data_IF_305488823569
#
_entry.id   IF_305488823569
#
_cell.length_a   1.000
_cell.length_b   1.000
_cell.length_c   1.000
_cell.angle_alpha   90.00
_cell.angle_beta   90.00
_cell.angle_gamma   90.00
#
_symmetry.space_group_name_H-M   'P 1'
#
loop_
_entity.id
_entity.type
_entity.pdbx_description
1 polymer ?
#
# COMPACT_ATOMS: atom_id res chain seq x y z
N UNK A 1 -3.63 8.33 12.57
CA UNK A 1 -2.62 8.00 11.63
C UNK A 1 -2.15 6.79 11.99
N UNK A 2 -1.70 5.90 10.40
CA UNK A 2 -1.24 4.52 10.68
C UNK A 2 -0.41 4.60 10.41
N UNK A 3 0.85 3.71 10.69
CA UNK A 3 2.26 3.51 10.50
C UNK A 3 2.75 2.24 10.25
N UNK A 4 3.24 1.91 9.19
CA UNK A 4 3.56 0.02 8.61
C UNK A 4 4.24 0.08 7.50
N UNK A 5 4.74 -0.77 7.16
CA UNK A 5 5.64 -1.44 5.85
C UNK A 5 4.79 -2.19 5.04
N UNK A 6 5.30 -2.13 3.45
CA UNK A 6 5.17 -2.67 2.44
C UNK A 6 6.29 -3.68 1.91
N UNK A 7 6.03 -4.26 1.27
CA UNK A 7 7.33 -5.11 0.36
C UNK A 7 6.79 -5.40 -0.67
N UNK A 8 7.47 -5.42 -1.76
CA UNK A 8 7.47 -5.86 -2.67
C UNK A 8 7.93 -7.03 -3.66
N UNK A 9 8.68 -7.87 -2.23
CA UNK A 9 8.97 -9.52 -2.52
C UNK A 9 10.23 -9.77 -3.55
N UNK A 10 11.08 -8.75 -4.05
CA UNK A 10 12.03 -9.03 -4.71
C UNK A 10 13.22 -9.86 -4.34
N UNK A 11 13.84 -10.97 -5.07
CA UNK A 11 14.94 -11.75 -5.47
C UNK A 11 16.06 -11.16 -6.19
N UNK A 12 16.61 -10.30 -5.09
CA UNK A 12 18.28 -9.10 -5.64
C UNK A 12 19.27 -9.78 -5.05
N UNK A 13 20.47 -10.08 -5.61
CA UNK A 13 21.67 -10.21 -4.90
C UNK A 13 21.77 -9.73 -4.18
N UNK A 14 22.21 -9.96 -3.00
CA UNK A 14 22.78 -9.22 -2.06
C UNK A 14 24.54 -8.89 -2.39
N UNK A 15 24.96 -7.56 -2.54
CA UNK A 15 26.10 -7.07 -3.39
C UNK A 15 27.05 -7.27 -1.92
N UNK A 16 27.11 -7.70 -1.51
CA UNK A 16 28.44 -7.99 -0.17
C UNK A 16 28.90 -9.25 -0.33
N UNK A 17 27.93 -10.16 -0.08
CA UNK A 17 27.85 -11.73 -0.21
C UNK A 17 27.69 -12.06 -1.74
N UNK A 18 27.72 -11.60 -2.45
CA UNK A 18 26.98 -11.98 -4.24
C UNK A 18 25.87 -13.15 -4.58
N UNK A 19 25.05 -13.56 -3.20
CA UNK A 19 23.96 -14.43 -3.13
C UNK A 19 23.03 -13.64 -3.22
N UNK A 20 21.70 -14.16 -4.10
CA UNK A 20 20.70 -14.15 -4.04
C UNK A 20 20.01 -15.13 -3.18
N UNK A 21 18.89 -14.64 -2.25
CA UNK A 21 17.49 -15.61 -1.21
C UNK A 21 17.02 -16.82 -2.60
N UNK A 22 16.70 -17.82 -2.19
CA UNK A 22 15.81 -18.38 -2.96
C UNK A 22 14.25 -18.17 -2.83
N UNK A 23 13.36 -18.14 -3.92
CA UNK A 23 11.92 -17.93 -3.66
C UNK A 23 11.21 -18.34 -2.36
N UNK A 24 11.78 -19.55 -2.01
CA UNK A 24 11.64 -20.02 0.01
C UNK A 24 12.35 -18.96 0.69
N UNK A 25 13.12 -18.62 1.02
CA UNK A 25 13.70 -18.07 1.67
C UNK A 25 13.38 -16.77 1.72
N UNK A 26 13.28 -15.99 0.43
CA UNK A 26 12.46 -14.74 0.51
C UNK A 26 11.08 -14.70 1.31
N UNK A 27 10.10 -15.83 0.61
CA UNK A 27 8.42 -15.97 0.74
C UNK A 27 8.83 -16.16 2.68
N UNK A 28 9.41 -16.95 2.99
CA UNK A 28 9.66 -17.12 4.76
C UNK A 28 10.55 -15.99 5.23
N UNK A 29 11.27 -14.71 4.27
CA UNK A 29 11.58 -13.44 5.16
C UNK A 29 10.41 -12.37 4.86
N UNK A 30 9.41 -12.64 3.86
CA UNK A 30 8.32 -11.53 4.08
C UNK A 30 7.53 -12.16 5.21
N UNK A 31 7.47 -12.79 5.91
CA UNK A 31 6.29 -13.55 6.78
C UNK A 31 7.40 -13.22 8.41
N UNK A 32 8.50 -13.10 8.28
CA UNK A 32 9.19 -12.80 9.75
C UNK A 32 8.84 -11.17 10.12
N UNK A 33 9.12 -10.67 8.71
CA UNK A 33 9.18 -9.43 8.84
C UNK A 33 7.63 -9.01 9.21
N UNK A 34 6.52 -9.51 8.73
CA UNK A 34 5.24 -8.87 8.86
C UNK A 34 5.06 -9.23 10.19
N UNK A 35 5.46 -10.48 10.79
CA UNK A 35 5.44 -10.51 12.49
C UNK A 35 6.22 -9.79 13.06
N UNK A 36 7.10 -9.42 12.45
CA UNK A 36 8.19 -8.20 13.24
C UNK A 36 7.27 -6.75 13.48
N UNK A 37 6.73 -6.82 12.18
CA UNK A 37 6.24 -5.57 12.11
C UNK A 37 5.22 -5.39 13.00
N UNK A 38 4.08 -6.24 13.44
CA UNK A 38 3.13 -6.18 15.08
C UNK A 38 4.21 -6.45 16.74
N UNK A 39 4.86 -6.86 16.19
CA UNK A 39 5.70 -7.35 17.24
C UNK A 39 6.81 -5.86 17.61
N UNK A 40 6.90 -5.18 16.83
CA UNK A 40 7.29 -3.57 16.90
C UNK A 40 6.32 -2.55 16.88
N UNK A 41 5.26 -3.08 17.02
CA UNK A 41 3.66 -1.96 17.42
C UNK A 41 3.61 -1.44 16.37
N UNK A 42 3.98 -2.04 14.98
CA UNK A 42 3.14 -1.06 13.95
C UNK A 42 1.62 -1.59 13.24
N UNK A 43 1.12 -0.63 12.59
CA UNK A 43 -0.27 -0.68 12.39
C UNK A 43 -0.57 -1.53 11.17
N UNK A 44 0.45 -1.59 9.67
CA UNK A 44 -0.23 -1.80 8.57
C UNK A 44 1.20 -2.71 8.13
N UNK A 45 0.37 -4.19 7.57
CA UNK A 45 1.62 -4.97 6.80
C UNK A 45 1.13 -4.83 5.29
N UNK A 46 2.12 -4.57 4.51
CA UNK A 46 0.92 -4.46 2.55
C UNK A 46 1.96 -5.41 2.28
N UNK A 47 1.68 -6.54 1.22
CA UNK A 47 2.50 -7.31 0.52
C UNK A 47 1.91 -6.83 -1.20
N UNK A 48 3.06 -6.46 -2.01
CA UNK A 48 2.89 -6.00 -3.28
C UNK A 48 2.00 -7.88 -3.86
N UNK A 49 1.74 -7.14 -5.74
CA UNK A 49 1.55 -8.70 -6.62
C UNK A 49 1.96 -8.42 -7.45
N UNK A 50 2.80 -9.51 -8.08
CA UNK A 50 4.05 -9.48 -9.02
C UNK A 50 3.85 -10.84 -10.25
N UNK A 51 3.45 -10.94 -10.95
CA UNK A 51 3.63 -12.31 -11.79
C UNK A 51 4.80 -12.23 -12.55
N UNK A 52 5.90 -11.88 -12.69
CA UNK A 52 7.29 -11.82 -13.11
C UNK A 52 8.41 -11.54 -12.31
N UNK A 53 9.51 -12.45 -12.90
CA UNK A 53 10.90 -12.08 -11.92
C UNK A 53 11.73 -10.72 -11.80
N UNK A 54 12.00 -10.55 -10.98
CA UNK A 54 12.58 -11.05 -9.97
C UNK A 54 11.56 -10.93 -8.55
N UNK A 55 10.09 -10.70 -8.85
CA UNK A 55 9.09 -10.79 -7.63
C UNK A 55 8.54 -12.64 -7.09
N UNK A 56 8.47 -12.12 -6.06
CA UNK A 56 7.60 -13.67 -5.67
C UNK A 56 6.09 -13.63 -5.48
N UNK A 57 5.91 -12.48 -4.72
CA UNK A 57 4.57 -12.18 -4.30
C UNK A 57 3.68 -12.29 -5.52
N UNK A 58 3.14 -13.46 -5.75
CA UNK A 58 1.95 -14.06 -7.40
C UNK A 58 0.55 -13.76 -6.42
N UNK A 59 0.42 -14.12 -5.19
CA UNK A 59 -1.28 -14.54 -4.56
C UNK A 59 -0.86 -13.97 -3.38
N UNK A 60 -1.27 -12.32 -3.31
CA UNK A 60 -1.13 -11.73 -1.83
C UNK A 60 -2.25 -12.49 -1.04
N UNK A 61 -3.27 -12.72 -1.49
CA UNK A 61 -4.25 -13.18 -0.28
C UNK A 61 -4.08 -14.53 0.43
N UNK A 62 -3.39 -15.09 -0.08
CA UNK A 62 -2.29 -16.41 0.42
C UNK A 62 -1.71 -16.02 1.29
N UNK A 63 -0.68 -15.10 1.28
CA UNK A 63 -0.01 -14.88 2.44
C UNK A 63 -0.70 -14.15 3.18
N UNK A 64 -1.26 -13.12 2.72
CA UNK A 64 -2.01 -12.53 4.13
C UNK A 64 -2.74 -13.21 4.95
N UNK A 65 -3.43 -14.60 4.45
CA UNK A 65 -3.96 -15.51 5.22
C UNK A 65 -3.13 -15.92 6.31
N UNK A 66 -2.31 -16.40 5.76
CA UNK A 66 -1.32 -17.26 6.74
C UNK A 66 -0.30 -15.82 8.05
N UNK A 67 -0.44 -14.86 7.69
CA UNK A 67 0.19 -13.96 8.18
C UNK A 67 -1.52 -13.87 9.06
N UNK A 68 -2.28 -13.30 8.86
CA UNK A 68 -3.64 -13.16 9.80
C UNK A 68 -4.05 -14.42 10.77
N UNK A 69 -3.45 -15.69 10.47
CA UNK A 69 -3.18 -16.72 11.70
C UNK A 69 -2.42 -16.41 12.42
N UNK A 70 -1.16 -15.52 12.29
CA UNK A 70 -0.50 -15.16 13.23
C UNK A 70 0.00 -13.97 13.77
N UNK A 71 -1.26 -13.57 13.93
CA UNK A 71 -1.38 -11.61 14.24
C UNK A 71 -2.20 -11.40 15.03
N UNK A 72 -2.36 -10.47 15.78
CA UNK A 72 -3.81 -10.04 15.89
C UNK A 72 -4.42 -8.70 16.28
N UNK A 73 -3.16 -7.94 15.89
CA UNK A 73 -3.84 -6.10 15.84
C UNK A 73 -3.23 -5.87 14.29
N UNK A 74 -2.26 -6.19 13.48
CA UNK A 74 -2.18 -5.85 12.63
C UNK A 74 -3.18 -5.69 11.08
N UNK A 75 -3.37 -4.62 10.96
CA UNK A 75 -3.90 -4.51 9.29
C UNK A 75 -3.38 -4.91 8.22
N UNK A 76 -3.90 -6.44 7.14
CA UNK A 76 -3.20 -6.85 6.53
C UNK A 76 -3.99 -5.78 4.93
N UNK A 77 -2.70 -5.30 4.39
CA UNK A 77 -3.18 -4.73 2.75
C UNK A 77 -2.09 -5.36 1.86
N UNK A 78 -2.61 -4.76 0.89
CA UNK A 78 -2.10 -4.82 -0.32
C UNK A 78 -1.11 -3.57 -1.36
N UNK A 79 0.12 -3.79 -1.53
CA UNK A 79 0.59 -2.42 -2.33
C UNK A 79 1.71 -3.12 -3.62
N UNK A 80 0.44 -3.51 -4.60
CA UNK A 80 -0.94 -3.67 -4.85
C UNK A 80 -1.87 -4.68 -5.11
N UNK A 81 -2.99 -4.63 -5.38
CA UNK A 81 -3.62 -6.00 -5.65
C UNK A 81 -3.77 -5.34 -7.04
N UNK A 82 -3.61 -6.70 -8.17
CA UNK A 82 -3.83 -5.61 -9.73
C UNK A 82 -5.18 -5.97 -10.36
N UNK A 83 -5.18 -5.20 -10.30
CA UNK A 83 -7.71 -5.08 -11.00
C UNK A 83 -7.88 -5.73 -12.34
N UNK A 84 -6.29 -5.38 -12.62
CA UNK A 84 -6.30 -5.56 -14.32
C UNK A 84 -6.27 -7.12 -14.87
N UNK A 85 -5.23 -7.97 -14.22
CA UNK A 85 -5.30 -8.84 -14.60
C UNK A 85 -5.78 -9.92 -13.39
N UNK A 86 -6.58 -9.66 -12.40
CA UNK A 86 -7.42 -10.32 -11.79
C UNK A 86 -9.16 -10.11 -12.29
N UNK A 87 -10.07 -11.08 -11.86
CA UNK A 87 -10.98 -11.49 -12.13
C UNK A 87 -11.79 -10.16 -11.27
N UNK A 88 -12.92 -9.41 -11.25
CA UNK A 88 -13.57 -8.92 -10.05
C UNK A 88 -14.17 -9.87 -8.87
N UNK A 89 -14.94 -10.82 -9.67
CA UNK A 89 -15.76 -11.61 -8.51
C UNK A 89 -14.54 -12.32 -7.67
N UNK A 90 -13.61 -12.83 -8.22
CA UNK A 90 -12.39 -13.44 -7.37
C UNK A 90 -11.67 -12.63 -6.41
N UNK A 91 -11.31 -11.28 -6.43
CA UNK A 91 -10.90 -10.29 -5.70
C UNK A 91 -12.03 -10.07 -4.74
N UNK A 92 -13.22 -10.04 -5.14
CA UNK A 92 -14.67 -9.98 -4.42
C UNK A 92 -14.62 -10.98 -3.03
N UNK A 93 -14.60 -12.17 -3.56
CA UNK A 93 -14.84 -13.26 -2.66
C UNK A 93 -12.91 -13.67 -1.37
N UNK A 94 -12.15 -13.36 -2.36
CA UNK A 94 -10.64 -13.29 -1.62
C UNK A 94 -10.63 -12.50 -0.06
N UNK A 95 -11.25 -11.33 -1.05
CA UNK A 95 -10.58 -10.21 0.32
C UNK A 95 -12.19 -10.26 1.09
N UNK A 96 -13.37 -10.66 0.86
CA UNK A 96 -14.31 -10.80 1.90
C UNK A 96 -13.76 -12.14 2.82
N UNK A 97 -13.58 -13.23 2.14
CA UNK A 97 -12.98 -14.58 2.59
C UNK A 97 -11.73 -13.96 3.79
N UNK A 98 -10.47 -13.50 3.67
CA UNK A 98 -9.53 -13.04 4.43
C UNK A 98 -10.27 -11.85 5.30
N UNK A 99 -11.39 -10.93 5.18
CA UNK A 99 -12.17 -10.20 6.08
C UNK A 99 -12.41 -10.80 7.16
N UNK A 100 -13.16 -11.80 7.18
CA UNK A 100 -13.59 -12.95 7.93
C UNK A 100 -12.47 -13.38 8.76
N UNK A 101 -11.38 -14.32 8.17
CA UNK A 101 -9.96 -15.06 8.77
C UNK A 101 -9.65 -13.88 9.41
N UNK A 102 -9.56 -12.76 9.23
CA UNK A 102 -8.99 -11.66 9.72
C UNK A 102 -9.26 -10.78 10.70
N UNK A 103 -10.65 -11.09 11.01
CA UNK A 103 -11.92 -10.55 11.80
C UNK A 103 -11.72 -8.95 11.97
N UNK A 104 -11.76 -8.48 10.60
CA UNK A 104 -11.82 -7.28 9.81
C UNK A 104 -10.74 -6.26 9.84
N UNK A 105 -9.49 -7.36 9.90
CA UNK A 105 -8.16 -6.40 9.91
C UNK A 105 -7.27 -6.43 8.74
N UNK A 106 -8.35 -6.01 7.53
CA UNK A 106 -8.24 -6.10 6.30
C UNK A 106 -8.64 -4.42 5.25
N UNK A 107 -8.00 -4.10 4.73
CA UNK A 107 -8.05 -3.48 3.40
C UNK A 107 -7.21 -3.29 2.42
N UNK A 108 -7.60 -2.64 1.26
CA UNK A 108 -6.99 -3.69 -0.35
C UNK A 108 -6.47 -2.06 -1.07
N UNK A 109 -5.43 -2.31 -1.33
CA UNK A 109 -4.41 -0.91 -2.65
C UNK A 109 -5.06 -1.74 -3.64
N UNK A 110 -6.10 -0.96 -4.18
CA UNK A 110 -5.92 -1.24 -6.08
C UNK A 110 -5.32 -0.77 -6.77
N UNK A 111 -4.12 -1.58 -7.64
CA UNK A 111 -3.36 -0.89 -8.64
C UNK A 111 -3.62 -1.46 -10.13
N UNK A 112 -3.30 -0.68 -10.83
CA UNK A 112 -3.95 -1.20 -12.22
C UNK A 112 -2.44 -1.90 -12.83
N UNK A 113 -1.14 -2.02 -12.60
CA UNK A 113 0.01 -2.79 -12.73
C UNK A 113 -0.04 -1.53 -14.21
N UNK A 114 1.81 -1.95 -13.81
CA UNK A 114 2.39 -1.17 -15.15
C UNK A 114 3.80 -1.81 -15.90
N UNK A 115 3.46 -3.36 -15.75
CA UNK A 115 4.61 -4.20 -15.89
C UNK A 115 4.05 -4.93 -17.32
N UNK A 116 4.09 -4.02 -18.52
CA UNK A 116 3.74 -4.22 -19.94
C UNK A 116 3.47 -6.17 -20.53
N UNK A 117 4.80 -6.71 -20.32
CA UNK A 117 4.86 -7.81 -20.43
C UNK A 117 3.79 -9.11 -19.53
N UNK A 118 3.79 -8.62 -18.51
CA UNK A 118 2.49 -9.19 -17.68
C UNK A 118 1.07 -9.44 -18.14
N UNK A 119 0.36 -8.21 -18.50
CA UNK A 119 -0.93 -8.61 -19.36
C UNK A 119 -1.37 -9.28 -20.38
N UNK A 120 -0.15 -9.83 -21.35
CA UNK A 120 -0.77 -11.17 -22.03
C UNK A 120 -0.86 -12.36 -21.61
N UNK A 121 -0.10 -12.32 -20.64
CA UNK A 121 0.06 -13.81 -20.20
C UNK A 121 -1.58 -14.00 -19.35
N UNK A 122 -2.40 -12.92 -18.97
CA UNK A 122 -3.71 -13.06 -18.49
C UNK A 122 -4.47 -12.51 -19.42
N UNK A 123 -3.92 -12.76 -20.49
CA UNK A 123 -5.05 -11.98 -21.67
C UNK A 123 -5.70 -10.81 -21.92
N UNK A 124 -4.52 -10.25 -21.46
CA UNK A 124 -4.89 -8.66 -21.63
C UNK A 124 -3.74 -7.80 -22.00
N UNK A 125 -4.27 -6.74 -23.02
CA UNK A 125 -3.65 -5.42 -23.14
C UNK A 125 -3.62 -4.28 -22.26
N UNK A 126 -1.88 -4.07 -22.67
CA UNK A 126 -1.65 -2.80 -21.21
C UNK A 126 -2.80 -1.82 -21.84
N UNK A 127 -2.79 -1.63 -23.04
CA UNK A 127 -3.06 -0.50 -23.95
C UNK A 127 -4.86 0.02 -23.57
N UNK A 128 -5.30 -1.41 -22.71
CA UNK A 128 -6.58 -1.24 -22.36
C UNK A 128 -6.63 -1.08 -20.62
N UNK A 129 -5.40 -0.76 -20.08
CA UNK A 129 -5.23 -0.95 -18.93
C UNK A 129 -6.15 -0.01 -17.73
N UNK A 130 -6.27 1.34 -18.27
CA UNK A 130 -6.95 2.47 -18.03
C UNK A 130 -8.27 1.70 -18.18
N UNK A 131 -9.05 1.79 -18.94
CA UNK A 131 -10.32 1.12 -19.02
C UNK A 131 -10.94 0.07 -18.50
N UNK A 132 -10.12 -1.20 -18.61
CA UNK A 132 -10.26 -2.42 -17.70
C UNK A 132 -10.38 -2.17 -16.47
N UNK A 133 -8.81 -1.33 -15.59
CA UNK A 133 -9.11 -1.06 -14.36
C UNK A 133 -10.33 -0.30 -13.77
N UNK A 134 -10.74 0.36 -14.90
CA UNK A 134 -12.36 1.18 -14.32
C UNK A 134 -13.74 0.24 -14.07
N UNK A 135 -13.43 -0.67 -15.50
CA UNK A 135 -14.56 -1.33 -15.74
C UNK A 135 -14.72 -2.46 -14.68
N UNK A 136 -13.59 -3.02 -14.31
CA UNK A 136 -13.20 -3.84 -12.71
C UNK A 136 -13.56 -3.55 -11.65
N UNK A 137 -12.99 -2.40 -11.05
CA UNK A 137 -13.25 -1.37 -9.95
C UNK A 137 -14.91 -1.51 -10.12
N UNK A 138 -15.64 -0.88 -11.05
CA UNK A 138 -17.40 -0.77 -11.10
C UNK A 138 -17.68 -2.04 -10.80
N UNK A 139 -17.75 -3.09 -10.93
CA UNK A 139 -17.94 -4.69 -10.95
C UNK A 139 -17.50 -4.72 -9.66
N UNK A 140 -16.47 -4.89 -9.13
CA UNK A 140 -16.00 -5.38 -7.59
C UNK A 140 -17.05 -4.36 -7.00
N UNK A 141 -17.24 -3.17 -6.93
CA UNK A 141 -18.09 -2.54 -5.92
C UNK A 141 -19.54 -2.64 -6.06
N UNK A 142 -19.96 -3.22 -6.82
CA UNK A 142 -21.70 -3.74 -7.32
C UNK A 142 -21.32 -5.28 -6.66
N UNK A 143 -20.32 -5.93 -6.62
CA UNK A 143 -20.52 -7.67 -6.16
C UNK A 143 -20.09 -7.24 -4.63
N UNK A 144 -19.42 -6.11 -3.81
CA UNK A 144 -19.29 -6.22 -2.18
C UNK A 144 -21.02 -5.29 -1.85
N UNK A 145 -20.95 -4.32 -2.69
CA UNK A 145 -22.73 -3.36 -2.01
C UNK A 145 -23.90 -4.07 -2.38
N UNK A 146 -24.46 -5.09 -3.58
CA UNK A 146 -25.66 -5.34 -3.66
C UNK A 146 -25.42 -6.86 -3.85
N UNK A 147 -26.43 -7.47 -3.22
CA UNK A 147 -26.98 -9.23 -3.06
C UNK A 147 -26.70 -9.87 -4.67
N UNK A 148 -27.73 -9.49 -5.30
CA UNK A 148 -27.53 -10.05 -6.63
C UNK A 148 -27.28 -9.03 -7.64
N UNK A 149 -26.10 -9.05 -8.18
CA UNK A 149 -25.67 -8.35 -9.53
C UNK A 149 -25.85 -8.70 -10.80
N UNK A 150 -26.19 -8.51 -11.84
CA UNK A 150 -26.36 -8.72 -13.13
C UNK A 150 -25.45 -7.99 -14.12
N UNK A 151 -24.16 -8.13 -14.72
CA UNK A 151 -23.60 -7.58 -15.35
C UNK A 151 -23.00 -7.45 -16.72
N UNK A 152 -22.92 -6.30 -17.73
CA UNK A 152 -22.71 -6.69 -18.52
C UNK A 152 -21.21 -5.90 -19.21
N UNK A 153 -20.12 -5.84 -19.07
CA UNK A 153 -19.04 -4.80 -19.93
C UNK A 153 -18.72 -5.20 -21.10
N UNK A 154 -17.17 -4.65 -20.93
CA UNK A 154 -16.41 -4.66 -22.56
C UNK A 154 -15.41 -5.85 -22.30
N UNK A 155 -15.06 -5.95 -20.83
CA UNK A 155 -13.71 -6.61 -20.44
C UNK A 155 -13.62 -8.54 -20.20
N UNK A 156 -15.19 -8.61 -19.80
CA UNK A 156 -15.33 -10.03 -19.05
C UNK A 156 -16.93 -10.24 -19.74
N UNK A 157 -17.00 -12.08 -19.80
CA UNK A 157 -18.04 -11.88 -19.91
C UNK A 157 -19.43 -11.49 -18.45
N UNK A 158 -20.71 -11.80 -19.36
CA UNK A 158 -21.68 -11.68 -18.35
C UNK A 158 -22.33 -12.24 -17.18
N UNK A 159 -22.32 -11.26 -16.01
CA UNK A 159 -22.77 -12.01 -14.59
C UNK A 159 -24.62 -11.96 -15.02
N UNK A 160 -25.05 -13.05 -14.74
CA UNK A 160 -26.41 -12.97 -14.76
C UNK A 160 -27.20 -13.73 -13.37
N UNK A 161 -28.08 -12.50 -12.36
CA UNK A 161 -28.36 -12.57 -10.74
C UNK A 161 -27.36 -13.50 -9.85
N UNK A 162 -25.44 -12.86 -10.57
CA UNK A 162 -25.01 -13.69 -9.16
C UNK A 162 -24.82 -12.89 -8.04
N UNK A 163 -24.39 -13.84 -7.56
CA UNK A 163 -24.25 -13.42 -5.60
C UNK A 163 -23.03 -13.71 -5.21
N UNK A 164 -22.32 -13.00 -4.56
CA UNK A 164 -20.80 -13.03 -4.23
C UNK A 164 -20.48 -13.38 -2.97
N UNK A 165 -19.96 -14.80 -2.80
CA UNK A 165 -19.92 -15.84 -1.20
C UNK A 165 -18.22 -15.90 -0.72
N UNK A 166 -18.09 -15.56 0.31
CA UNK A 166 -18.66 -14.75 1.48
C UNK A 166 -19.07 -13.60 1.05
N UNK A 167 -20.00 -12.73 1.30
CA UNK A 167 -20.35 -11.38 1.76
C UNK A 167 -19.22 -10.82 3.06
N UNK A 168 -18.86 -9.72 2.74
CA UNK A 168 -18.29 -8.85 3.48
C UNK A 168 -18.35 -9.24 5.28
N UNK A 169 -17.92 -9.00 5.54
CA UNK A 169 -17.79 -9.14 7.48
C UNK A 169 -18.51 -8.00 7.67
N UNK A 170 -19.83 -8.22 8.81
CA UNK A 170 -20.59 -7.26 9.12
C UNK A 170 -21.20 -6.46 8.29
N UNK A 171 -21.69 -7.01 6.50
CA UNK A 171 -21.98 -5.93 5.42
C UNK A 171 -21.09 -5.08 5.23
N UNK A 172 -19.78 -4.73 5.57
CA UNK A 172 -19.29 -3.52 5.71
C UNK A 172 -17.80 -4.25 4.76
N UNK A 173 -17.78 -3.62 3.64
CA UNK A 173 -16.77 -4.16 2.08
C UNK A 173 -15.28 -3.67 3.22
N UNK A 174 -14.33 -4.24 2.44
CA UNK A 174 -12.78 -4.26 2.97
C UNK A 174 -12.54 -2.59 2.34
N UNK A 175 -12.17 -1.37 3.24
CA UNK A 175 -11.71 -0.21 2.53
C UNK A 175 -10.59 -0.52 1.56
N UNK A 176 -11.02 0.55 0.63
CA UNK A 176 -10.02 0.69 -0.75
C UNK A 176 -9.57 1.61 -0.34
N UNK A 177 -8.16 1.56 -0.73
CA UNK A 177 -7.01 2.60 -1.67
C UNK A 177 -6.82 2.54 -3.04
N UNK A 178 -6.80 3.68 -3.61
CA UNK A 178 -6.37 3.54 -5.11
C UNK A 178 -4.33 3.74 -5.23
N UNK A 179 -4.10 2.98 -5.36
CA UNK A 179 -2.58 2.96 -5.65
C UNK A 179 -2.05 3.66 -6.85
N UNK A 180 -1.46 4.91 -6.68
CA UNK A 180 -0.97 5.45 -8.15
C UNK A 180 0.66 6.27 -7.61
N UNK A 181 1.36 5.88 -8.70
CA UNK A 181 2.30 6.82 -8.92
C UNK A 181 2.12 8.21 -9.43
N UNK A 182 1.79 7.80 -10.73
CA UNK A 182 1.81 9.22 -12.19
C UNK A 182 0.37 8.80 -12.64
N UNK A 183 -0.42 7.92 -12.28
CA UNK A 183 -1.93 7.96 -13.38
C UNK A 183 -2.75 9.13 -12.78
N UNK A 184 -3.56 10.01 -13.39
CA UNK A 184 -3.99 11.06 -12.53
C UNK A 184 -5.69 10.67 -12.81
N UNK A 185 -5.84 9.45 -13.56
CA UNK A 185 -7.06 8.81 -13.62
C UNK A 185 -7.28 8.07 -12.41
N UNK A 186 -6.76 7.30 -11.86
CA UNK A 186 -6.68 6.67 -10.46
C UNK A 186 -6.49 7.41 -9.37
N UNK A 187 -6.30 8.50 -9.09
CA UNK A 187 -6.22 9.52 -8.65
C UNK A 187 -7.77 10.16 -8.19
N UNK A 188 -8.32 10.20 -10.11
CA UNK A 188 -9.48 10.85 -10.30
C UNK A 188 -10.92 9.58 -10.07
N UNK A 189 -10.36 8.06 -10.00
CA UNK A 189 -11.15 7.28 -9.97
C UNK A 189 -11.32 7.25 -7.92
N UNK A 190 -10.63 7.36 -7.45
CA UNK A 190 -10.37 7.58 -5.80
C UNK A 190 -11.36 8.37 -5.54
N UNK A 191 -11.22 9.58 -6.04
CA UNK A 191 -12.41 11.13 -5.48
C UNK A 191 -13.45 10.10 -5.86
N UNK A 192 -14.15 9.78 -7.34
CA UNK A 192 -14.77 9.60 -7.33
C UNK A 192 -16.09 8.57 -7.05
N UNK A 193 -15.47 7.77 -5.96
CA UNK A 193 -15.98 6.85 -5.35
C UNK A 193 -15.90 7.11 -3.81
N UNK A 194 -15.00 8.35 -3.60
CA UNK A 194 -14.63 8.46 -1.82
C UNK A 194 -14.07 7.60 -1.55
N UNK A 195 -13.10 6.68 -2.25
CA UNK A 195 -12.47 5.81 -1.24
C UNK A 195 -10.94 6.70 -1.02
N UNK A 196 -9.74 5.89 -0.43
CA UNK A 196 -8.39 6.66 -0.27
C UNK A 196 -7.74 6.15 -1.27
N UNK A 197 -6.62 7.64 -1.58
CA UNK A 197 -5.64 7.58 -2.05
C UNK A 197 -4.34 7.16 -1.33
N UNK A 198 -3.33 6.45 -2.12
CA UNK A 198 -2.51 5.94 -1.72
C UNK A 198 -1.39 6.45 -2.71
N UNK A 199 -0.60 7.67 -2.70
CA UNK A 199 0.63 7.92 -3.34
C UNK A 199 1.74 7.22 -3.16
N UNK A 200 2.27 6.21 -3.67
CA UNK A 200 3.84 5.37 -3.92
C UNK A 200 4.50 6.45 -3.98
N UNK A 201 5.17 7.47 -2.50
CA UNK A 201 6.14 8.07 -2.58
C UNK A 201 7.60 8.10 -2.95
N UNK A 202 7.48 7.17 -3.60
CA UNK A 202 9.26 6.48 -3.48
C UNK A 202 10.96 6.94 -4.35
N UNK A 203 10.02 7.32 -6.14
CA UNK A 203 10.89 8.18 -6.86
C UNK A 203 10.38 9.44 -7.41
N UNK A 204 9.56 10.17 -6.94
CA UNK A 204 9.24 10.69 -7.42
C UNK A 204 9.44 12.60 -6.22
N UNK A 205 9.77 13.74 -6.87
CA UNK A 205 10.19 14.58 -6.30
C UNK A 205 8.57 15.33 -5.54
N UNK A 206 8.87 15.99 -4.25
CA UNK A 206 7.54 16.57 -3.66
C UNK A 206 6.71 17.58 -4.49
N UNK A 207 7.04 17.95 -5.63
CA UNK A 207 6.54 18.58 -6.09
C UNK A 207 5.34 18.01 -6.78
N UNK A 208 5.35 16.48 -7.62
CA UNK A 208 4.63 15.56 -8.06
C UNK A 208 3.38 15.06 -7.29
N UNK A 209 4.45 14.62 -6.03
CA UNK A 209 3.35 14.10 -4.97
C UNK A 209 2.38 15.47 -4.73
N UNK A 210 2.56 16.46 -4.13
CA UNK A 210 2.15 17.48 -4.27
C UNK A 210 1.15 17.50 -5.62
N UNK A 211 0.92 17.84 -6.57
CA UNK A 211 0.15 17.92 -8.00
C UNK A 211 -0.59 16.91 -7.48
N UNK A 212 -0.46 15.50 -7.77
CA UNK A 212 -1.31 14.21 -7.62
C UNK A 212 -2.27 14.31 -6.29
N UNK A 213 -1.74 14.57 -5.07
CA UNK A 213 -2.57 14.83 -3.71
C UNK A 213 -3.74 15.57 -3.94
N UNK A 214 -2.83 16.95 -4.66
CA UNK A 214 -3.73 18.19 -4.45
C UNK A 214 -4.98 17.99 -5.43
N UNK A 215 -4.89 17.26 -6.55
CA UNK A 215 -5.66 16.30 -7.63
C UNK A 215 -7.33 15.86 -7.01
N UNK A 216 -6.51 14.68 -6.58
CA UNK A 216 -7.59 13.71 -5.41
C UNK A 216 -8.29 14.74 -4.40
N UNK A 217 -7.68 16.06 -3.99
CA UNK A 217 -8.45 16.34 -2.44
C UNK A 217 -9.53 16.93 -3.64
N UNK A 218 -9.22 17.55 -4.52
CA UNK A 218 -10.01 18.81 -4.77
C UNK A 218 -11.08 17.68 -5.74
N UNK A 219 -10.76 16.87 -6.60
CA UNK A 219 -11.68 16.12 -7.39
C UNK A 219 -13.32 15.21 -6.28
N UNK A 220 -12.30 15.09 -4.90
CA UNK A 220 -12.94 14.30 -3.53
C UNK A 220 -14.08 15.10 -3.45
N UNK A 221 -13.22 16.74 -3.12
CA UNK A 221 -14.76 17.79 -2.76
C UNK A 221 -15.78 17.82 -3.55
N UNK A 222 -15.12 17.81 -5.16
CA UNK A 222 -16.30 17.98 -6.52
C UNK A 222 -16.86 16.70 -6.52
N UNK A 223 -16.90 15.67 -5.92
CA UNK A 223 -18.07 14.58 -6.20
C UNK A 223 -19.30 14.67 -4.76
N UNK A 224 -18.59 15.92 -3.95
CA UNK A 224 -19.56 16.01 -2.82
C UNK A 224 -19.11 15.11 -1.48
N UNK A 225 -17.73 14.13 -1.47
CA UNK A 225 -17.48 13.06 -0.28
C UNK A 225 -17.53 14.18 1.01
N UNK A 226 -17.03 15.48 1.05
CA UNK A 226 -16.39 16.18 2.01
C UNK A 226 -15.74 17.84 1.36
N UNK A 227 -14.95 18.22 2.74
CA UNK A 227 -13.99 19.20 2.04
C UNK A 227 -12.70 18.17 1.50
N UNK A 228 -11.68 19.08 1.16
CA UNK A 228 -10.21 18.92 0.70
C UNK A 228 -9.34 17.60 2.11
N UNK A 229 -9.63 18.57 3.04
CA UNK A 229 -8.77 18.28 3.55
C UNK A 229 -9.38 16.76 4.49
N UNK A 230 -10.43 16.21 4.53
CA UNK A 230 -11.11 15.09 4.85
C UNK A 230 -10.82 13.97 3.98
N UNK A 231 -10.32 14.32 3.06
CA UNK A 231 -10.21 13.38 1.65
C UNK A 231 -9.07 12.36 2.30
N UNK A 232 -9.07 10.81 2.12
CA UNK A 232 -8.27 10.07 2.87
C UNK A 232 -7.11 9.72 2.79
N UNK A 233 -5.75 10.40 2.52
CA UNK A 233 -4.60 10.28 1.58
C UNK A 233 -3.70 9.34 2.37
N UNK A 234 -2.75 8.11 1.73
CA UNK A 234 -1.24 7.46 2.38
C UNK A 234 -0.70 7.89 1.10
N UNK A 235 0.83 7.48 2.15
CA UNK A 235 1.79 7.88 1.26
C UNK A 235 3.00 6.56 1.85
N UNK A 236 3.75 6.59 0.62
CA UNK A 236 4.84 5.51 0.83
C UNK A 236 6.17 6.00 0.82
N UNK A 237 7.16 5.77 1.18
CA UNK A 237 8.84 5.99 1.81
C UNK A 237 9.51 5.17 1.50
N UNK A 238 11.01 5.46 1.02
CA UNK A 238 12.15 3.96 0.81
C UNK A 238 12.92 4.47 2.34
N UNK A 239 13.17 3.59 2.74
CA UNK A 239 14.00 3.96 4.20
C UNK A 239 15.50 2.79 4.16
N UNK A 240 16.51 3.72 4.40
CA UNK A 240 17.49 2.82 5.43
C UNK A 240 18.03 3.56 6.41
N UNK A 241 18.18 2.75 7.80
CA UNK A 241 18.53 3.84 8.65
C UNK A 241 19.33 2.47 9.93
N UNK A 242 20.58 3.18 10.32
CA UNK A 242 21.23 2.40 11.91
C UNK A 242 20.86 3.87 12.37
N UNK A 243 21.77 3.66 13.77
CA UNK A 243 21.56 4.66 14.90
C UNK A 243 22.34 5.94 14.54
N UNK A 244 23.08 6.04 13.62
CA UNK A 244 23.90 7.09 12.62
C UNK A 244 24.11 6.81 11.42
N UNK A 245 23.93 8.43 11.06
CA UNK A 245 23.72 8.79 9.34
C UNK A 245 25.18 7.91 8.83
N UNK A 246 26.48 7.98 8.95
CA UNK A 246 27.76 7.69 8.87
C UNK A 246 27.65 6.12 8.11
N UNK A 247 27.02 5.73 9.17
CA UNK A 247 26.97 4.15 9.04
C UNK A 247 25.49 3.47 8.47
N UNK A 248 24.55 4.47 8.42
CA UNK A 248 23.51 4.26 7.42
C UNK A 248 24.14 4.49 5.61
N UNK A 249 24.77 5.31 5.86
CA UNK A 249 25.03 6.02 4.07
C UNK A 249 26.10 4.50 3.50
N UNK A 250 27.30 4.12 4.89
CA UNK A 250 27.68 3.49 4.44
C UNK A 250 27.60 1.77 3.98
N UNK A 251 27.00 1.31 5.15
CA UNK A 251 26.18 -0.22 4.67
C UNK A 251 25.29 0.31 3.39
N UNK A 252 24.91 1.10 3.25
CA UNK A 252 23.26 1.06 2.10
C UNK A 252 24.34 1.45 0.84
N UNK A 253 25.19 1.91 0.63
CA UNK A 253 25.78 2.13 -0.51
C UNK A 253 26.17 0.93 -1.54
N UNK A 254 26.31 0.00 -1.17
CA UNK A 254 26.34 -0.77 -2.13
C UNK A 254 25.35 -1.92 -2.63
N UNK A 255 24.05 -1.51 -1.77
CA UNK A 255 22.90 -1.85 -2.51
C UNK A 255 22.18 -1.04 -3.62
N UNK A 256 22.38 0.36 -2.85
CA UNK A 256 22.00 1.49 -3.93
C UNK A 256 22.64 1.57 -5.34
N UNK A 257 24.04 0.96 -5.40
CA UNK A 257 25.12 1.23 -6.51
C UNK A 257 24.72 0.11 -7.08
N UNK A 258 23.93 -1.43 -6.83
CA UNK A 258 23.46 -2.39 -7.69
C UNK A 258 22.36 -2.59 -7.76
N UNK A 259 21.55 -1.97 -7.20
CA UNK A 259 19.87 -2.56 -7.33
C UNK A 259 19.66 -2.23 -8.51
N UNK A 260 19.19 -2.77 -9.55
CA UNK A 260 18.36 -2.48 -10.30
C UNK A 260 17.46 -1.01 -10.32
N UNK A 261 16.45 -1.10 -9.13
CA UNK A 261 15.25 -0.74 -8.73
C UNK A 261 16.44 1.14 -9.16
N UNK A 262 17.07 1.58 -8.48
CA UNK A 262 17.93 2.86 -8.62
C UNK A 262 18.45 3.09 -9.75
N UNK A 263 18.78 1.98 -10.73
CA UNK A 263 19.39 2.49 -11.62
C UNK A 263 20.61 2.35 -11.89
N UNK A 264 21.45 2.60 -12.85
CA UNK A 264 22.91 3.46 -13.03
C UNK A 264 22.84 5.01 -13.66
N UNK A 265 22.15 5.62 -12.95
CA UNK A 265 22.04 7.17 -13.09
C UNK A 265 22.60 8.09 -11.88
N UNK A 266 21.95 8.80 -11.00
CA UNK A 266 22.43 9.57 -9.93
C UNK A 266 23.33 8.78 -8.84
N UNK A 267 23.79 9.40 -7.75
CA UNK A 267 24.93 9.24 -7.02
C UNK A 267 23.62 9.24 -6.08
N UNK A 268 23.99 8.40 -4.86
CA UNK A 268 22.87 8.17 -3.45
C UNK A 268 22.51 9.73 -2.83
N UNK A 269 24.01 10.51 -2.69
CA UNK A 269 23.52 11.39 -2.20
C UNK A 269 22.45 12.48 -3.14
N UNK A 270 22.28 12.22 -4.67
CA UNK A 270 21.80 12.95 -5.43
C UNK A 270 20.62 12.29 -5.22
N UNK A 271 20.44 11.03 -5.30
CA UNK A 271 19.14 10.58 -5.31
C UNK A 271 18.30 11.09 -3.95
N UNK A 272 18.79 10.47 -2.85
CA UNK A 272 18.17 11.19 -1.45
C UNK A 272 17.76 12.75 -1.25
N UNK A 273 18.81 13.59 -2.26
CA UNK A 273 18.31 14.51 -2.17
C UNK A 273 16.87 15.25 -3.36
N UNK A 274 16.93 14.67 -4.68
CA UNK A 274 15.53 14.73 -4.74
C UNK A 274 14.28 13.71 -4.96
N UNK A 275 14.60 12.42 -4.18
CA UNK A 275 13.20 11.61 -4.13
C UNK A 275 13.72 11.43 -2.50
N UNK A 276 12.04 10.89 -1.97
CA UNK A 276 11.93 10.66 -0.68
C UNK A 276 12.79 9.72 0.19
N UNK A 277 13.76 8.59 -0.74
CA UNK A 277 14.64 7.78 0.04
C UNK A 277 15.24 8.70 0.71
N UNK A 278 15.30 8.21 2.23
CA UNK A 278 15.83 8.67 3.34
C UNK A 278 17.03 7.29 3.94
N UNK A 279 18.07 8.05 3.77
CA UNK A 279 19.29 6.62 3.94
C UNK A 279 19.75 7.54 5.33
N UNK A 280 20.28 7.15 6.48
CA UNK A 280 20.24 7.99 7.66
C UNK A 280 19.89 7.89 9.17
N UNK A 281 20.22 8.04 10.30
CA UNK A 281 19.78 8.05 12.01
C UNK A 281 18.11 8.05 11.77
N UNK A 282 17.45 7.42 13.12
CA UNK A 282 16.01 7.32 13.38
C UNK A 282 15.71 8.85 13.30
N UNK A 283 16.17 9.91 13.95
CA UNK A 283 16.25 11.11 13.83
C UNK A 283 16.10 11.61 12.17
N UNK A 284 16.63 11.36 11.21
CA UNK A 284 16.53 11.88 10.07
C UNK A 284 15.21 11.26 9.04
N UNK A 285 15.22 9.98 9.47
CA UNK A 285 13.51 9.91 9.27
C UNK A 285 12.28 10.39 10.03
N UNK A 286 12.32 10.71 10.93
CA UNK A 286 11.55 11.40 11.57
C UNK A 286 11.14 12.72 10.74
N UNK A 287 12.18 13.23 10.43
CA UNK A 287 12.15 14.64 10.26
C UNK A 287 11.72 14.50 8.36
N UNK A 288 12.64 13.90 7.66
CA UNK A 288 11.48 13.46 6.70
C UNK A 288 10.38 13.04 6.23
N UNK A 289 9.74 12.20 7.58
CA UNK A 289 8.55 11.79 7.30
C UNK A 289 7.45 12.74 7.26
N UNK A 290 8.46 14.00 8.89
CA UNK A 290 7.53 14.98 8.94
C UNK A 290 7.27 16.19 8.21
N UNK A 291 8.32 16.51 7.02
CA UNK A 291 8.14 17.35 5.97
C UNK A 291 7.69 16.80 5.01
N UNK A 292 6.87 15.79 4.79
CA UNK A 292 5.62 15.15 4.03
C UNK A 292 4.92 16.32 3.90
N UNK A 293 4.16 16.71 5.66
CA UNK A 293 2.90 17.34 5.83
C UNK A 293 3.42 18.69 5.13
N UNK A 294 4.10 19.18 5.10
CA UNK A 294 4.67 20.52 4.17
C UNK A 294 3.83 20.40 2.99
N UNK A 295 4.00 19.84 2.02
CA UNK A 295 3.36 19.88 0.47
C UNK A 295 2.39 18.98 0.33
N UNK A 296 2.16 18.44 1.36
CA UNK A 296 0.54 17.08 1.29
C UNK A 296 -0.58 17.58 2.21
N UNK A 297 -0.23 18.01 3.45
CA UNK A 297 -1.06 18.32 4.38
C UNK A 297 -0.81 17.41 4.90
N UNK A 298 -1.85 17.11 5.96
CA UNK A 298 -2.54 15.93 6.83
C UNK A 298 -2.61 14.56 6.13
N UNK A 299 -2.28 13.48 6.20
CA UNK A 299 -2.71 12.41 5.65
C UNK A 299 -2.58 11.16 6.97
N UNK A 300 -3.44 9.93 6.53
CA UNK A 300 -3.80 8.96 7.41
C UNK A 300 -3.24 8.17 7.41
N UNK A 301 -2.04 7.55 6.98
CA UNK A 301 -1.33 6.01 6.40
C UNK A 301 -0.15 6.52 6.08
N UNK A 302 1.31 6.15 6.28
CA UNK A 302 2.61 6.48 5.84
C UNK A 302 3.29 4.28 5.87
N UNK A 303 3.65 4.27 4.93
CA UNK A 303 3.88 2.64 4.51
C UNK A 303 5.25 2.90 3.96
N UNK A 304 6.68 2.26 4.64
CA UNK A 304 7.66 2.66 4.20
C UNK A 304 8.49 1.04 3.68
N UNK A 305 8.89 1.27 3.04
CA UNK A 305 9.66 -0.07 1.42
C UNK A 305 11.22 -0.04 2.50
N UNK A 306 11.47 -0.86 3.22
CA UNK A 306 12.70 -1.21 3.91
C UNK A 306 13.19 -3.03 4.19
N UNK A 307 12.89 -3.53 2.93
CA UNK A 307 13.31 -4.57 2.55
C UNK A 307 13.80 -5.33 0.86
N UNK A 308 14.26 -4.49 0.24
CA UNK A 308 14.73 -4.33 -0.88
C UNK A 308 15.92 -4.46 -1.12
N UNK A 309 16.16 -4.46 -2.45
CA UNK A 309 17.98 -4.20 -2.91
C UNK A 309 18.65 -5.00 -3.12
N UNK A 310 18.30 -6.39 -2.05
CA UNK A 310 19.17 -7.62 -1.85
C UNK A 310 19.62 -7.17 -0.11
N UNK A 311 18.53 -6.73 0.45
CA UNK A 311 18.79 -6.42 1.73
C UNK A 311 18.76 -8.07 2.50
N UNK A 312 19.44 -8.12 3.55
CA UNK A 312 19.11 -9.63 4.46
C UNK A 312 18.22 -9.32 5.17
N UNK A 313 17.63 -10.55 5.75
CA UNK A 313 16.77 -10.31 6.89
C UNK A 313 16.80 -9.71 7.47
N UNK A 314 18.01 -9.95 8.60
CA UNK A 314 18.82 -9.84 9.63
C UNK A 314 18.98 -7.99 9.40
N UNK A 315 19.21 -7.65 8.68
CA UNK A 315 19.28 -5.93 8.58
C UNK A 315 17.87 -5.22 8.50
N UNK A 316 16.92 -6.18 7.98
CA UNK A 316 15.50 -5.52 7.91
C UNK A 316 15.17 -5.82 9.10
N UNK A 317 15.12 -6.49 10.10
CA UNK A 317 14.64 -6.76 11.43
C UNK A 317 15.55 -5.75 12.45
N UNK A 318 16.64 -5.67 12.44
CA UNK A 318 17.51 -4.28 13.05
C UNK A 318 16.28 -3.21 12.62
N UNK A 319 15.82 -3.23 11.62
CA UNK A 319 15.92 -1.48 11.03
C UNK A 319 14.16 -1.39 11.54
N UNK A 320 13.70 -2.40 11.20
CA UNK A 320 12.24 -2.62 12.25
C UNK A 320 12.18 -2.41 14.00
N UNK A 321 13.33 -2.79 14.29
CA UNK A 321 13.78 -2.52 15.96
C UNK A 321 13.62 -1.22 16.04
N UNK A 322 14.77 -0.56 14.96
CA UNK A 322 14.72 1.13 15.72
C UNK A 322 13.98 1.66 14.60
N UNK A 323 12.54 1.19 13.98
CA UNK A 323 11.47 1.97 13.59
C UNK A 323 10.37 1.92 14.71
N UNK A 324 10.16 0.68 15.09
CA UNK A 324 9.23 0.61 16.43
C UNK A 324 9.86 1.61 17.64
N UNK A 325 10.75 1.55 18.02
CA UNK A 325 11.66 2.02 19.69
C UNK A 325 11.91 3.47 19.10
N UNK A 326 12.57 3.56 18.30
CA UNK A 326 13.16 5.13 18.02
C UNK A 326 11.93 6.37 17.00
N UNK A 327 11.05 5.57 16.21
CA UNK A 327 10.71 6.43 15.20
C UNK A 327 9.54 6.57 15.28
N UNK A 328 8.81 5.33 15.02
CA UNK A 328 6.90 5.40 15.29
C UNK A 328 6.31 6.29 16.66
N UNK A 329 6.70 6.32 17.66
CA UNK A 329 6.49 6.37 19.45
C UNK A 329 6.29 8.37 18.57
N UNK A 330 7.31 8.56 18.20
CA UNK A 330 7.88 9.98 17.78
C UNK A 330 6.81 10.24 16.78
N UNK A 331 6.86 10.06 16.08
CA UNK A 331 5.96 9.88 14.82
C UNK A 331 4.53 10.19 15.20
N UNK A 332 3.97 9.44 16.09
CA UNK A 332 2.68 9.38 16.85
C UNK A 332 1.92 10.47 17.22
N UNK A 333 3.03 10.96 18.28
CA UNK A 333 2.85 12.03 18.91
C UNK A 333 2.97 13.12 18.40
N UNK A 334 3.81 13.32 17.21
CA UNK A 334 3.80 14.69 16.84
C UNK A 334 2.66 14.96 15.70
N UNK A 335 2.01 13.71 14.67
CA UNK A 335 0.95 13.53 13.93
C UNK A 335 0.11 13.95 14.71
N UNK A 336 -0.34 13.04 15.84
CA UNK A 336 -1.73 13.35 16.91
C UNK A 336 -1.44 15.04 17.25
N UNK A 337 -0.72 15.78 18.02
CA UNK A 337 -0.20 16.96 18.53
C UNK A 337 -0.41 17.97 16.93
N UNK A 338 -0.55 17.36 15.83
CA UNK A 338 -0.77 18.86 14.76
C UNK A 338 -1.56 18.48 13.97
N UNK A 339 -2.65 17.22 14.38
CA UNK A 339 -4.15 17.16 13.39
C UNK A 339 -5.01 17.86 13.58
N UNK A 340 -5.60 18.73 12.73
CA UNK A 340 -6.64 19.68 13.16
C UNK A 340 -7.92 18.43 13.21
N UNK A 341 -8.79 19.23 14.02
CA UNK A 341 -10.20 17.95 14.73
C UNK A 341 -10.84 17.74 13.32
N UNK A 342 -11.09 18.52 12.27
CA UNK A 342 -11.60 17.99 11.33
C UNK A 342 -10.99 17.07 10.71
N UNK A 343 -10.15 16.58 10.47
CA UNK A 343 -9.24 15.64 9.58
C UNK A 343 -9.35 14.13 10.31
N UNK A 344 -10.41 13.45 9.43
CA UNK A 344 -10.07 11.93 10.09
C UNK A 344 -9.64 11.19 10.30
N UNK A 345 -9.34 10.52 10.75
CA UNK A 345 -8.45 9.45 11.14
C UNK A 345 -8.46 8.26 10.25
N UNK A 346 -7.61 7.87 10.18
CA UNK A 346 -7.26 6.34 9.31
C UNK A 346 -8.63 5.39 9.61
N UNK A 347 -8.83 4.93 8.38
CA UNK A 347 -10.62 3.81 8.29
C UNK A 347 -9.96 2.79 8.66
N UNK A 348 -10.78 2.26 9.62
CA UNK A 348 -10.49 0.97 10.26
C UNK A 348 -11.94 0.02 10.01
N UNK A 349 -12.01 -1.12 10.04
CA UNK A 349 -13.43 -1.96 9.91
C UNK A 349 -14.43 -1.44 10.87
N UNK A 350 -14.27 -1.78 12.16
CA UNK A 350 -14.74 -1.19 13.18
C UNK A 350 -15.02 0.11 13.23
N UNK A 351 -14.39 1.43 12.84
CA UNK A 351 -14.66 2.26 12.74
C UNK A 351 -15.94 2.56 11.67
N UNK A 352 -16.03 2.00 10.43
CA UNK A 352 -16.95 2.10 8.93
C UNK A 352 -18.36 0.98 9.59
N UNK A 353 -17.68 0.37 10.67
CA UNK A 353 -19.49 -0.49 11.23
C UNK A 353 -20.12 0.15 11.86
N UNK A 354 -19.42 1.03 13.04
CA UNK A 354 -19.70 2.08 13.54
C UNK A 354 -20.49 3.50 12.87
N UNK A 355 -20.14 3.57 11.70
CA UNK A 355 -20.90 4.52 11.16
C UNK A 355 -22.15 4.05 10.11
N UNK A 356 -21.84 2.99 9.36
CA UNK A 356 -22.61 2.54 9.32
C UNK A 356 -24.15 2.63 10.01
N UNK A 357 -23.65 2.27 11.44
CA UNK A 357 -25.13 1.62 12.21
C UNK A 357 -25.58 3.02 12.81
N UNK A 358 -24.70 4.30 12.70
CA UNK A 358 -25.43 5.26 13.30
C UNK A 358 -26.14 5.71 11.87
N UNK A 359 -26.03 5.86 10.80
CA UNK A 359 -27.07 5.86 9.45
C UNK A 359 -28.25 4.94 9.32
N UNK A 360 -28.00 3.96 9.70
CA UNK A 360 -29.17 2.82 9.67
C UNK A 360 -30.01 3.33 11.10
N UNK A 361 -30.02 3.70 12.24
CA UNK A 361 -30.82 4.22 13.22
C UNK A 361 -31.21 5.20 13.17
N UNK A 362 -30.51 6.33 11.83
CA UNK A 362 -31.67 7.51 11.69
C UNK A 362 -32.30 7.46 10.77
N UNK A 363 -32.69 6.68 10.18
CA UNK A 363 -33.44 6.62 9.13
C UNK A 363 -34.43 5.97 9.35
#
# INVERSE_FOLDING_TARGET
>A
MQFGIFTVGDVTVDPTTGRAPSEHERIKAMLAIALKAEEVGLDVFATGEHHNPPFVPSSPTTMLGYIAARTERLILSTSTTLITTNDPVKIAEDFAMLQHLADGRVDVMMGRGNTGPVYPWFGKDIRDGIDLAVENYALLRRLWDEDVVTWKGKFRTPLQSFTSTPRPLDGVAPFVWHGSIRSPEIAEQAAYYGDGFFHNNIFWPASHTKQMVSLYRQRYAHYGHGTPEQAIVGLGGQVFMRKNSQDAVREFRPYFDNAPVYGHGPSLEEFTSQTPLTVGSPQEVIERTLSFREYVGDYQRQLFLMDHAGLPLKTVLEQLDLLGEEVVPVLRKEFANLKPANVPDAPTHAARVAARNTEVGTA
#
